data_IF_676482949388
#
_entry.id   IF_676482949388
#
_cell.length_a   1.000
_cell.length_b   1.000
_cell.length_c   1.000
_cell.angle_alpha   90.00
_cell.angle_beta   90.00
_cell.angle_gamma   90.00
#
_symmetry.space_group_name_H-M   'P 1'
#
loop_
_entity.id
_entity.type
_entity.pdbx_description
1 polymer ?
#
# COMPACT_ATOMS: atom_id res chain seq x y z
N UNK A 1 -28.73 10.46 -9.46
CA UNK A 1 -29.45 10.03 -8.62
C UNK A 1 -30.21 8.73 -8.80
N UNK A 2 -30.52 8.21 -10.35
CA UNK A 2 -29.74 6.40 -10.70
C UNK A 2 -29.04 6.30 -10.19
N UNK A 3 -27.30 6.63 -11.12
CA UNK A 3 -26.02 6.54 -11.05
C UNK A 3 -25.55 6.70 -9.88
N UNK A 4 -26.02 7.80 -8.55
CA UNK A 4 -25.75 7.14 -7.27
C UNK A 4 -26.17 6.14 -6.47
N UNK A 5 -27.31 5.71 -6.92
CA UNK A 5 -27.79 4.44 -6.20
C UNK A 5 -26.96 2.67 -6.87
N UNK A 6 -26.29 3.30 -7.58
CA UNK A 6 -25.58 1.93 -8.54
C UNK A 6 -26.66 1.49 -9.42
N UNK A 7 -28.20 2.30 -10.03
CA UNK A 7 -28.59 1.43 -11.20
C UNK A 7 -28.13 2.24 -12.39
N UNK A 8 -29.17 1.33 -13.43
CA UNK A 8 -28.90 1.05 -14.54
C UNK A 8 -30.20 2.32 -14.95
N UNK A 9 -29.82 3.65 -16.25
CA UNK A 9 -30.88 4.40 -16.78
C UNK A 9 -30.61 4.03 -17.81
N UNK A 10 -31.64 3.21 -18.75
CA UNK A 10 -32.06 2.38 -20.13
C UNK A 10 -31.75 3.80 -20.97
N UNK A 11 -32.59 5.14 -21.22
CA UNK A 11 -32.96 5.93 -22.18
C UNK A 11 -31.32 6.69 -21.95
N UNK A 12 -30.59 7.19 -21.03
CA UNK A 12 -29.22 7.76 -21.36
C UNK A 12 -28.54 6.64 -21.68
N UNK A 13 -28.19 5.26 -21.10
CA UNK A 13 -27.31 4.39 -21.77
C UNK A 13 -27.61 3.77 -23.33
N UNK A 14 -28.83 3.98 -23.72
CA UNK A 14 -28.95 4.00 -25.09
C UNK A 14 -28.93 5.11 -25.68
N UNK A 15 -29.01 6.37 -25.24
CA UNK A 15 -28.63 7.28 -25.85
C UNK A 15 -26.93 7.87 -25.91
N UNK A 16 -26.52 7.79 -25.24
CA UNK A 16 -25.10 8.35 -25.29
C UNK A 16 -23.63 7.17 -24.59
N UNK A 17 -24.08 6.35 -23.71
CA UNK A 17 -23.32 5.78 -23.06
C UNK A 17 -22.85 4.37 -23.79
N UNK A 18 -23.87 4.07 -24.45
CA UNK A 18 -23.99 2.70 -25.33
C UNK A 18 -23.11 2.75 -26.33
N UNK A 19 -23.11 3.79 -27.26
CA UNK A 19 -21.52 4.17 -27.87
C UNK A 19 -20.43 4.26 -27.47
N UNK A 20 -20.36 4.76 -26.38
CA UNK A 20 -18.79 4.58 -25.69
C UNK A 20 -18.77 3.41 -25.32
N UNK A 21 -19.54 2.66 -24.54
CA UNK A 21 -18.80 1.31 -24.34
C UNK A 21 -18.92 0.45 -25.78
N UNK A 22 -19.62 0.67 -26.68
CA UNK A 22 -19.14 0.21 -28.28
C UNK A 22 -17.79 0.30 -28.97
N UNK A 23 -17.31 1.84 -28.35
CA UNK A 23 -15.81 2.15 -28.85
C UNK A 23 -14.99 1.67 -28.33
N UNK A 24 -14.99 1.77 -26.38
CA UNK A 24 -13.80 1.63 -25.88
C UNK A 24 -13.96 -0.27 -25.55
N UNK A 25 -14.79 -0.50 -24.90
CA UNK A 25 -15.20 -2.16 -24.71
C UNK A 25 -15.84 -2.71 -25.46
N UNK A 26 -15.94 -2.51 -27.05
CA UNK A 26 -16.68 -3.48 -27.98
C UNK A 26 -18.04 -4.37 -28.07
N UNK A 27 -18.85 -3.57 -27.06
CA UNK A 27 -20.30 -3.14 -26.79
C UNK A 27 -20.52 -4.68 -26.50
N UNK A 28 -20.00 -5.80 -25.51
CA UNK A 28 -20.33 -7.20 -25.87
C UNK A 28 -20.04 -7.32 -23.73
N UNK A 29 -19.79 -6.34 -23.36
CA UNK A 29 -19.20 -6.54 -21.91
C UNK A 29 -20.28 -6.75 -21.38
N UNK A 30 -20.03 -7.22 -20.22
CA UNK A 30 -21.31 -8.13 -19.37
C UNK A 30 -21.12 -7.72 -18.00
N UNK A 31 -19.71 -7.75 -17.41
CA UNK A 31 -19.47 -7.46 -16.07
C UNK A 31 -17.67 -7.69 -16.01
N UNK A 32 -17.86 -6.13 -15.31
CA UNK A 32 -15.85 -5.96 -15.18
C UNK A 32 -15.24 -6.63 -13.48
N UNK A 33 -14.52 -7.27 -13.93
CA UNK A 33 -14.02 -7.86 -11.83
C UNK A 33 -12.73 -7.45 -11.98
N UNK A 34 -12.82 -6.46 -10.52
CA UNK A 34 -11.89 -5.32 -10.11
C UNK A 34 -11.33 -5.85 -9.19
N UNK A 35 -9.91 -5.82 -9.05
CA UNK A 35 -9.40 -6.34 -7.71
C UNK A 35 -7.76 -6.34 -7.73
N UNK A 36 -7.19 -6.41 -6.66
CA UNK A 36 -6.14 -6.30 -6.56
C UNK A 36 -4.95 -4.73 -6.07
N UNK A 37 -5.89 -4.35 -5.96
CA UNK A 37 -5.94 -3.02 -5.19
C UNK A 37 -7.35 -2.59 -4.52
N UNK A 38 -7.87 -1.44 -3.76
CA UNK A 38 -8.98 -0.73 -3.24
C UNK A 38 -9.29 -0.08 -4.43
N UNK A 39 -10.51 -0.36 -5.09
CA UNK A 39 -11.60 0.06 -6.22
C UNK A 39 -12.04 1.73 -5.27
N UNK A 40 -11.98 2.95 -5.42
CA UNK A 40 -12.64 4.34 -4.79
C UNK A 40 -14.00 4.17 -5.48
N UNK A 41 -15.14 4.65 -4.77
CA UNK A 41 -16.49 4.57 -4.89
C UNK A 41 -16.88 5.54 -6.80
N UNK A 42 -16.39 6.21 -6.42
CA UNK A 42 -16.17 7.47 -7.47
C UNK A 42 -16.09 7.10 -8.96
N UNK A 43 -14.82 6.48 -8.30
CA UNK A 43 -14.15 5.78 -9.94
C UNK A 43 -15.41 3.98 -10.20
N UNK A 44 -15.80 3.73 -8.96
CA UNK A 44 -16.53 2.70 -9.84
C UNK A 44 -18.03 3.05 -9.85
N UNK A 45 -18.34 3.69 -9.47
CA UNK A 45 -19.74 4.86 -9.87
C UNK A 45 -19.34 5.30 -11.37
N UNK A 46 -18.50 5.85 -11.53
CA UNK A 46 -18.29 6.66 -13.06
C UNK A 46 -18.00 5.51 -13.94
N UNK A 47 -17.37 4.33 -13.55
CA UNK A 47 -16.87 3.25 -14.61
C UNK A 47 -18.56 2.44 -15.17
N UNK A 48 -19.17 2.36 -13.83
CA UNK A 48 -20.86 1.65 -14.18
C UNK A 48 -21.39 2.35 -15.11
N UNK A 49 -21.51 3.91 -14.78
CA UNK A 49 -22.28 4.98 -15.17
C UNK A 49 -22.01 5.53 -16.94
N UNK A 50 -20.55 5.49 -16.85
CA UNK A 50 -19.81 5.37 -18.33
C UNK A 50 -19.86 4.07 -18.96
N UNK A 51 -19.31 3.34 -18.73
CA UNK A 51 -19.24 2.85 -19.54
C UNK A 51 -20.79 1.17 -19.65
N UNK A 52 -21.88 1.66 -18.80
CA UNK A 52 -22.97 0.75 -18.55
C UNK A 52 -22.93 -0.72 -18.67
N UNK A 53 -21.66 -1.59 -17.68
CA UNK A 53 -21.26 -2.78 -17.25
C UNK A 53 -21.42 -2.78 -15.75
N UNK A 54 -21.71 -3.71 -15.48
CA UNK A 54 -21.27 -3.80 -13.61
C UNK A 54 -20.34 -4.17 -13.20
N UNK A 55 -19.33 -3.05 -12.39
CA UNK A 55 -18.52 -2.94 -11.80
C UNK A 55 -18.34 -4.17 -10.30
N UNK A 56 -17.75 -5.08 -10.55
CA UNK A 56 -17.68 -5.83 -8.85
C UNK A 56 -16.52 -5.50 -8.45
N UNK A 57 -16.27 -5.99 -7.14
CA UNK A 57 -14.65 -5.93 -6.82
C UNK A 57 -14.54 -7.05 -5.83
N UNK A 58 -13.12 -7.55 -6.32
CA UNK A 58 -12.84 -9.33 -5.59
C UNK A 58 -11.93 -8.35 -4.84
N UNK A 59 -11.30 -9.22 -3.32
CA UNK A 59 -10.60 -8.95 -2.49
C UNK A 59 -9.98 -10.89 -2.68
N UNK A 60 -8.68 -10.84 -2.38
CA UNK A 60 -7.80 -11.70 -2.37
C UNK A 60 -6.75 -11.27 -2.33
N UNK A 61 -5.79 -12.51 -1.86
CA UNK A 61 -3.83 -12.76 -1.86
C UNK A 61 -3.89 -13.67 -2.38
N UNK A 62 -2.42 -14.36 -2.58
CA UNK A 62 -1.66 -14.87 -3.32
C UNK A 62 -1.25 -16.29 -2.06
N UNK A 63 -1.09 -16.05 -1.08
CA UNK A 63 -1.73 -17.04 -0.31
C UNK A 63 -2.78 -17.41 0.50
N UNK A 64 -3.84 -17.06 -0.06
CA UNK A 64 -5.43 -17.51 0.00
C UNK A 64 -5.95 -17.86 -1.59
N UNK A 65 -5.40 -18.02 -2.97
CA UNK A 65 -5.56 -18.67 -3.78
C UNK A 65 -6.27 -17.90 -4.34
N UNK A 66 -5.96 -16.30 -4.57
CA UNK A 66 -6.89 -15.41 -5.79
C UNK A 66 -7.88 -15.04 -4.53
N UNK A 67 -9.34 -14.88 -4.96
CA UNK A 67 -10.04 -14.62 -4.84
C UNK A 67 -10.86 -15.11 -3.39
N UNK A 68 -10.50 -14.43 -1.65
CA UNK A 68 -11.32 -14.85 -0.63
C UNK A 68 -12.47 -13.97 -0.65
N UNK A 69 -12.98 -12.71 -1.57
CA UNK A 69 -14.54 -12.33 -1.53
C UNK A 69 -14.96 -11.82 -2.64
N UNK A 70 -16.07 -11.65 -3.17
CA UNK A 70 -16.32 -10.86 -4.68
C UNK A 70 -17.59 -10.64 -4.22
N UNK A 71 -17.87 -8.93 -4.77
CA UNK A 71 -19.20 -8.39 -4.80
C UNK A 71 -20.41 -9.35 -5.89
N UNK A 72 -21.62 -9.12 -5.43
CA UNK A 72 -22.85 -9.82 -5.95
C UNK A 72 -23.56 -8.44 -7.06
N UNK A 73 -23.39 -9.03 -8.37
CA UNK A 73 -24.00 -8.26 -9.38
C UNK A 73 -25.36 -7.69 -8.70
N UNK A 74 -25.90 -7.81 -7.95
CA UNK A 74 -27.13 -7.02 -7.72
C UNK A 74 -26.70 -6.24 -6.36
N UNK A 75 -25.85 -6.60 -5.73
CA UNK A 75 -25.40 -5.61 -4.91
C UNK A 75 -25.08 -4.14 -5.20
N UNK A 76 -25.75 -3.23 -5.38
CA UNK A 76 -25.24 -1.68 -5.71
C UNK A 76 -24.66 -0.98 -4.26
N UNK A 77 -23.90 -1.63 -3.74
CA UNK A 77 -22.68 -0.77 -2.98
C UNK A 77 -21.62 -0.69 -3.48
N UNK A 78 -21.05 -0.11 -2.95
CA UNK A 78 -19.28 0.37 -3.32
C UNK A 78 -18.43 0.50 -2.30
N UNK A 79 -16.86 0.40 -2.41
CA UNK A 79 -16.68 0.15 -1.61
C UNK A 79 -16.38 -0.42 -0.61
N UNK A 80 -16.59 -1.85 -1.20
CA UNK A 80 -16.99 -3.34 -0.39
C UNK A 80 -16.14 -4.39 -1.98
N UNK A 81 -15.46 -4.99 -1.01
CA UNK A 81 -15.14 -6.79 -1.87
C UNK A 81 -16.30 -7.25 -1.57
N UNK A 82 -17.40 -7.58 -1.45
CA UNK A 82 -18.57 -8.52 -1.22
C UNK A 82 -18.42 -9.54 -0.22
N UNK A 83 -19.33 -10.66 -1.19
CA UNK A 83 -19.23 -11.65 0.54
C UNK A 83 -17.74 -13.04 0.26
N UNK A 84 -17.29 -13.22 0.97
CA UNK A 84 -17.03 -14.81 1.74
C UNK A 84 -17.39 -15.71 0.45
N UNK A 85 -16.32 -16.06 -0.38
CA UNK A 85 -16.59 -17.34 -1.42
C UNK A 85 -16.81 -18.59 -0.59
N UNK A 86 -17.70 -19.32 -1.25
CA UNK A 86 -18.11 -20.82 -0.41
C UNK A 86 -17.19 -21.57 -0.05
N UNK A 87 -16.10 -21.20 -0.61
CA UNK A 87 -14.49 -22.05 0.23
C UNK A 87 -13.92 -20.99 1.21
N UNK A 88 -14.59 -20.23 1.27
CA UNK A 88 -13.83 -19.02 2.22
C UNK A 88 -14.34 -19.32 3.53
N UNK A 89 -13.68 -18.66 4.91
CA UNK A 89 -13.73 -18.57 5.85
C UNK A 89 -13.17 -17.04 6.10
N UNK A 90 -14.19 -16.16 7.16
CA UNK A 90 -14.03 -14.79 7.17
C UNK A 90 -13.67 -14.86 9.07
N UNK A 91 -12.61 -14.37 9.90
CA UNK A 91 -12.84 -13.60 11.29
C UNK A 91 -12.18 -12.31 10.83
N UNK A 92 -12.51 -11.60 11.85
CA UNK A 92 -11.75 -10.48 12.46
C UNK A 92 -11.69 -10.21 13.73
N UNK A 93 -9.83 -10.18 13.68
CA UNK A 93 -9.57 -10.40 15.27
C UNK A 93 -8.84 -8.80 15.61
N UNK A 94 -9.17 -8.34 16.51
CA UNK A 94 -9.07 -7.40 17.33
C UNK A 94 -7.24 -6.74 16.69
N UNK A 95 -7.07 -5.59 16.52
CA UNK A 95 -5.59 -5.02 16.63
C UNK A 95 -5.77 -3.74 17.04
N UNK A 96 -5.24 -3.76 18.08
CA UNK A 96 -5.08 -3.09 19.59
C UNK A 96 -4.22 -1.91 19.70
N UNK A 97 -3.28 -2.15 18.77
CA UNK A 97 -2.52 -0.98 18.49
C UNK A 97 -2.83 -0.49 17.36
N UNK A 98 -3.90 -0.65 16.42
CA UNK A 98 -4.29 0.22 15.63
C UNK A 98 -6.00 0.95 16.16
N UNK A 99 -6.25 0.37 17.26
CA UNK A 99 -7.50 0.81 17.95
C UNK A 99 -8.46 0.19 17.16
N UNK A 100 -8.36 -1.12 16.29
CA UNK A 100 -9.61 -1.79 15.77
C UNK A 100 -9.50 -2.72 16.44
N UNK A 101 -11.11 -3.19 17.07
CA UNK A 101 -12.43 -3.86 17.30
C UNK A 101 -12.93 -4.63 16.50
N UNK A 102 -13.57 -5.93 16.69
CA UNK A 102 -14.28 -6.85 16.25
C UNK A 102 -15.80 -6.34 17.24
N UNK A 103 -15.73 -5.52 17.97
CA UNK A 103 -16.95 -4.58 18.78
C UNK A 103 -17.34 -3.62 18.36
N UNK A 104 -15.82 -2.61 17.36
CA UNK A 104 -16.44 -1.36 17.20
C UNK A 104 -17.69 -1.23 16.52
N UNK A 105 -18.37 0.36 16.48
CA UNK A 105 -19.29 0.47 16.10
C UNK A 105 -19.59 2.04 14.67
N UNK A 106 -20.06 1.76 13.69
CA UNK A 106 -21.59 1.10 13.50
C UNK A 106 -21.64 -0.53 13.35
N UNK A 107 -20.20 -0.78 12.85
CA UNK A 107 -19.74 -2.27 12.42
C UNK A 107 -18.16 -2.38 12.87
N UNK A 108 -18.23 -3.91 12.95
CA UNK A 108 -16.98 -4.63 13.25
C UNK A 108 -16.18 -4.14 12.37
N UNK A 109 -14.71 -3.77 13.46
CA UNK A 109 -13.35 -3.63 12.61
C UNK A 109 -12.43 -4.64 12.99
N UNK A 110 -11.52 -4.83 12.36
CA UNK A 110 -10.04 -6.09 12.87
C UNK A 110 -9.37 -6.29 11.77
N UNK A 111 -8.41 -7.01 11.98
CA UNK A 111 -7.54 -7.32 10.64
C UNK A 111 -8.49 -8.42 10.30
N UNK A 112 -8.25 -8.79 8.94
CA UNK A 112 -9.07 -10.16 8.26
C UNK A 112 -8.30 -11.06 8.40
N UNK A 113 -8.96 -12.27 8.72
CA UNK A 113 -8.17 -14.00 8.64
C UNK A 113 -9.07 -14.40 7.41
N UNK A 114 -8.27 -14.94 6.51
CA UNK A 114 -9.23 -15.35 5.54
C UNK A 114 -8.98 -17.03 5.94
N UNK A 115 -9.86 -17.64 6.52
CA UNK A 115 -9.62 -19.30 6.49
C UNK A 115 -10.29 -20.11 5.53
N UNK A 116 -10.18 -21.77 5.60
CA UNK A 116 -10.72 -22.62 4.65
C UNK A 116 -10.08 -23.15 3.48
N UNK A 117 -10.49 -23.85 2.87
CA UNK A 117 -9.37 -24.56 1.58
C UNK A 117 -8.52 -24.09 0.80
N UNK A 118 -9.04 -23.08 0.24
CA UNK A 118 -8.13 -21.81 -0.28
C UNK A 118 -6.85 -21.50 0.35
N UNK A 119 -6.60 -21.75 1.36
CA UNK A 119 -5.38 -20.78 1.80
C UNK A 119 -4.31 -21.86 1.71
N UNK A 120 -3.51 -21.28 1.29
CA UNK A 120 -1.77 -21.75 0.77
C UNK A 120 -0.91 -22.40 2.09
N UNK A 121 -0.19 -23.73 1.20
CA UNK A 121 0.26 -24.87 2.70
C UNK A 121 1.76 -23.55 3.65
N UNK A 122 1.87 -22.88 2.73
CA UNK A 122 3.14 -21.82 3.53
C UNK A 122 3.97 -21.25 2.27
N UNK A 123 5.13 -20.66 2.51
CA UNK A 123 6.26 -20.23 1.58
C UNK A 123 7.06 -21.19 0.91
N UNK A 124 7.82 -21.36 -0.09
CA UNK A 124 8.63 -22.48 -0.28
C UNK A 124 10.33 -21.77 0.37
N UNK A 125 10.87 -22.94 0.56
CA UNK A 125 12.36 -22.68 0.18
C UNK A 125 11.98 -21.82 2.22
N UNK A 126 13.47 -21.01 2.21
CA UNK A 126 14.01 -20.54 3.53
C UNK A 126 12.30 -19.72 4.02
N UNK A 127 11.62 -18.76 3.43
CA UNK A 127 10.53 -18.19 3.89
C UNK A 127 9.54 -19.25 4.46
N UNK A 128 9.38 -20.69 3.89
CA UNK A 128 8.82 -21.18 5.40
C UNK A 128 9.07 -21.45 6.67
N UNK A 129 10.33 -20.79 6.95
CA UNK A 129 10.75 -20.65 8.68
C UNK A 129 9.43 -19.51 9.19
N UNK A 130 9.32 -18.43 8.25
CA UNK A 130 8.86 -17.52 8.39
C UNK A 130 6.80 -17.22 8.31
N UNK A 131 6.45 -18.99 8.20
CA UNK A 131 5.03 -18.97 8.20
C UNK A 131 4.27 -18.54 9.40
N UNK A 132 4.49 -17.62 10.46
CA UNK A 132 3.90 -17.07 11.33
C UNK A 132 2.84 -16.28 11.41
N UNK A 133 2.44 -16.23 9.88
CA UNK A 133 1.11 -15.42 9.50
C UNK A 133 -0.10 -16.42 8.96
N UNK A 134 0.44 -18.24 9.40
CA UNK A 134 -0.52 -19.04 9.14
C UNK A 134 -0.95 -19.50 10.64
N UNK A 135 -2.04 -19.79 10.39
CA UNK A 135 -2.58 -19.85 11.88
C UNK A 135 -3.85 -21.37 11.96
N UNK A 136 -3.83 -22.26 12.72
CA UNK A 136 -5.18 -22.86 13.05
C UNK A 136 -5.86 -22.39 14.29
N UNK A 137 -7.51 -22.55 13.99
CA UNK A 137 -8.61 -21.92 15.08
C UNK A 137 -9.41 -23.10 14.46
N UNK A 138 -9.88 -23.46 15.30
CA UNK A 138 -10.70 -24.68 15.82
C UNK A 138 -10.93 -25.55 14.26
N UNK A 139 -9.20 -26.14 14.23
CA UNK A 139 -8.79 -26.92 13.09
C UNK A 139 -9.45 -26.65 11.80
N UNK A 140 -9.48 -25.53 11.60
CA UNK A 140 -9.44 -24.53 10.25
C UNK A 140 -8.23 -23.59 10.17
N UNK A 141 -7.79 -23.84 8.76
CA UNK A 141 -6.39 -23.15 8.85
C UNK A 141 -6.73 -21.53 8.20
N UNK A 142 -5.95 -20.32 9.02
CA UNK A 142 -6.27 -19.22 8.49
C UNK A 142 -4.76 -18.70 8.13
N UNK A 143 -5.00 -17.48 7.53
CA UNK A 143 -3.81 -17.22 7.27
C UNK A 143 -4.38 -15.44 7.43
N UNK A 144 -3.73 -14.92 8.81
CA UNK A 144 -3.50 -13.35 8.92
C UNK A 144 -2.93 -12.49 7.85
N UNK A 145 -4.30 -11.85 7.45
CA UNK A 145 -3.89 -11.24 5.83
C UNK A 145 -3.03 -10.29 5.88
N UNK A 146 -2.69 -9.69 7.30
CA UNK A 146 -2.39 -7.80 7.58
C UNK A 146 -2.79 -6.72 6.95
N UNK A 147 -4.47 -7.13 6.57
CA UNK A 147 -4.91 -6.26 6.08
C UNK A 147 -6.46 -5.93 7.36
N UNK A 148 -6.52 -5.08 7.54
CA UNK A 148 -7.65 -4.07 8.48
C UNK A 148 -9.29 -4.24 7.10
N UNK A 149 -9.78 -5.10 7.90
CA UNK A 149 -11.97 -5.47 7.33
C UNK A 149 -12.69 -4.41 8.14
N UNK A 150 -13.94 -4.19 7.56
CA UNK A 150 -14.74 -3.82 8.14
C UNK A 150 -16.19 -4.69 7.68
N UNK A 151 -16.72 -5.38 8.31
CA UNK A 151 -17.68 -6.17 8.05
C UNK A 151 -19.42 -5.66 7.95
N UNK A 152 -19.97 -5.33 7.32
CA UNK A 152 -21.30 -4.92 7.33
C UNK A 152 -22.21 -5.36 7.72
N UNK A 153 -23.66 -5.31 7.95
CA UNK A 153 -24.79 -6.09 8.63
C UNK A 153 -24.93 -7.23 7.82
N UNK A 154 -24.94 -6.84 6.07
CA UNK A 154 -25.51 -7.76 5.31
C UNK A 154 -24.12 -8.76 4.68
N UNK A 155 -23.09 -9.30 5.86
CA UNK A 155 -21.97 -10.06 5.52
C UNK A 155 -20.95 -10.04 4.79
N UNK A 156 -21.43 -8.10 3.44
CA UNK A 156 -19.77 -7.75 2.97
C UNK A 156 -18.86 -7.47 3.64
N UNK A 157 -17.84 -7.19 3.15
CA UNK A 157 -16.56 -6.76 3.62
C UNK A 157 -15.85 -5.68 2.87
N UNK A 158 -15.37 -4.95 3.66
CA UNK A 158 -14.95 -3.44 2.86
C UNK A 158 -13.74 -3.71 3.62
N UNK A 159 -12.45 -3.59 2.68
CA UNK A 159 -10.89 -3.60 2.68
C UNK A 159 -10.95 -2.25 3.53
N UNK A 160 -10.05 -1.82 4.66
CA UNK A 160 -10.30 -0.35 5.00
C UNK A 160 -9.10 -0.16 4.81
N UNK A 161 -7.70 -1.03 5.17
CA UNK A 161 -6.64 -0.58 5.08
C UNK A 161 -5.65 -1.97 5.07
N UNK A 162 -4.05 -1.59 4.91
CA UNK A 162 -3.16 -2.43 5.56
C UNK A 162 -2.51 -1.84 6.61
N UNK A 163 -2.32 -3.19 7.80
CA UNK A 163 -1.40 -3.19 8.95
C UNK A 163 -0.25 -2.18 8.72
N UNK A 164 0.34 -2.22 7.84
CA UNK A 164 1.43 -1.84 7.02
C UNK A 164 1.49 -0.31 6.77
N UNK A 165 0.71 -0.12 6.38
CA UNK A 165 0.67 0.97 5.55
C UNK A 165 -0.42 2.23 6.38
N UNK A 166 -0.89 1.60 7.31
CA UNK A 166 -1.10 2.74 8.91
C UNK A 166 0.16 2.94 9.48
N UNK A 167 0.22 4.62 9.61
CA UNK A 167 1.62 5.05 9.85
C UNK A 167 1.15 5.59 11.15
N UNK A 168 1.35 5.49 12.29
CA UNK A 168 1.21 6.49 13.56
C UNK A 168 1.96 7.71 13.53
N UNK A 169 1.70 8.78 13.23
CA UNK A 169 2.64 9.99 13.38
C UNK A 169 2.86 10.06 14.91
N UNK A 170 3.70 10.98 14.80
CA UNK A 170 3.96 11.69 16.37
C UNK A 170 3.06 12.17 17.35
N UNK A 171 2.11 12.64 16.89
CA UNK A 171 0.46 12.95 17.18
C UNK A 171 -0.10 11.77 17.72
N UNK A 172 0.07 10.70 17.70
CA UNK A 172 -0.65 9.80 18.01
C UNK A 172 -1.96 9.16 17.31
N UNK A 173 -1.74 9.85 16.35
CA UNK A 173 -2.97 9.50 14.82
C UNK A 173 -2.65 8.40 14.21
N UNK A 174 -3.04 7.66 13.53
CA UNK A 174 -2.87 6.99 12.24
C UNK A 174 -3.33 7.07 11.45
N UNK A 175 -2.55 7.52 10.00
CA UNK A 175 -2.65 7.90 8.59
C UNK A 175 -3.02 6.53 8.15
N UNK A 176 -3.94 6.09 6.90
CA UNK A 176 -4.37 5.33 5.95
C UNK A 176 -3.96 6.37 5.04
N UNK A 177 -2.55 6.06 4.44
CA UNK A 177 -1.94 6.03 3.29
C UNK A 177 -2.54 5.87 2.09
N UNK A 178 -3.33 4.72 2.01
CA UNK A 178 -3.93 4.74 0.57
C UNK A 178 -4.96 5.33 0.63
N UNK A 179 -5.53 5.60 1.69
CA UNK A 179 -7.06 6.36 1.72
C UNK A 179 -6.54 8.04 0.70
N UNK A 180 -5.66 8.19 1.00
CA UNK A 180 -5.39 9.99 1.00
C UNK A 180 -5.06 9.98 -0.48
N UNK A 181 -4.03 8.51 -0.69
CA UNK A 181 -3.86 8.42 -2.50
C UNK A 181 -4.73 8.25 -2.91
N UNK A 182 -5.68 7.72 -2.96
CA UNK A 182 -6.87 7.08 -3.62
C UNK A 182 -7.97 8.48 -3.96
N UNK A 183 -7.65 9.29 -2.90
CA UNK A 183 -8.51 11.04 -3.02
C UNK A 183 -7.35 11.39 -4.27
N UNK A 184 -6.65 11.74 -3.98
CA UNK A 184 -5.78 13.13 -4.66
C UNK A 184 -4.91 11.90 -6.42
N UNK A 185 -5.46 10.46 -6.48
CA UNK A 185 -5.28 10.40 -8.17
C UNK A 185 -7.10 10.62 -8.85
N UNK A 186 -7.57 11.48 -8.04
CA UNK A 186 -8.84 12.12 -8.82
C UNK A 186 -8.70 13.18 -9.29
N UNK A 187 -6.99 14.37 -8.99
CA UNK A 187 -7.07 15.17 -9.43
C UNK A 187 -6.63 15.27 -11.15
N UNK A 188 -6.70 16.17 -11.67
CA UNK A 188 -6.25 15.44 -13.13
C UNK A 188 -5.21 15.95 -13.96
N UNK A 189 -4.32 16.42 -12.74
CA UNK A 189 -3.15 17.01 -13.45
C UNK A 189 -2.30 15.93 -12.52
N UNK A 190 -2.90 14.16 -11.56
CA UNK A 190 -1.85 13.68 -10.76
C UNK A 190 -1.91 12.28 -11.75
N UNK A 191 -0.65 11.96 -11.90
CA UNK A 191 -0.39 10.65 -12.91
C UNK A 191 -0.20 9.53 -11.56
N UNK A 192 0.49 9.37 -10.41
CA UNK A 192 0.82 8.56 -9.61
C UNK A 192 0.96 9.32 -8.48
N UNK A 193 0.42 9.00 -7.04
CA UNK A 193 0.98 9.89 -5.78
C UNK A 193 1.16 8.61 -4.65
N UNK A 194 2.45 9.09 -3.89
CA UNK A 194 3.27 8.38 -3.17
C UNK A 194 3.27 9.38 -1.40
N UNK A 195 2.00 9.17 -0.49
CA UNK A 195 1.88 9.92 0.76
C UNK A 195 3.30 8.92 1.25
N UNK A 196 3.93 9.77 1.83
CA UNK A 196 5.11 9.66 3.32
C UNK A 196 4.45 10.19 4.51
N UNK A 197 4.85 9.32 5.10
CA UNK A 197 4.55 9.39 6.44
C UNK A 197 5.82 8.40 7.31
N UNK A 198 6.39 9.15 8.13
CA UNK A 198 7.49 8.59 9.65
C UNK A 198 6.88 8.81 11.08
N UNK A 199 7.29 7.57 11.69
CA UNK A 199 6.62 7.73 13.19
C UNK A 199 7.18 8.85 14.18
N UNK A 200 7.98 9.59 13.83
CA UNK A 200 9.24 10.69 13.98
C UNK A 200 8.40 11.68 13.35
N UNK A 201 7.14 12.04 12.41
CA UNK A 201 6.67 12.93 11.94
C UNK A 201 5.60 13.87 12.66
N UNK A 202 5.34 15.06 12.39
CA UNK A 202 4.46 15.57 12.97
C UNK A 202 3.25 15.59 11.66
N UNK A 203 3.60 15.37 10.25
CA UNK A 203 2.88 15.75 9.35
C UNK A 203 2.94 14.75 8.42
N UNK A 204 2.32 14.32 7.26
CA UNK A 204 2.74 13.59 6.01
C UNK A 204 2.78 14.50 5.10
N UNK A 205 3.73 14.19 4.34
CA UNK A 205 4.37 14.82 2.88
C UNK A 205 3.96 13.85 1.39
N UNK A 206 3.83 14.13 0.52
CA UNK A 206 3.23 14.23 -0.71
C UNK A 206 4.88 13.95 -1.73
N UNK A 207 4.64 12.59 -2.46
CA UNK A 207 5.36 13.29 -3.85
C UNK A 207 4.46 13.19 -4.83
N UNK A 208 3.99 13.66 -6.03
CA UNK A 208 3.54 13.64 -7.21
C UNK A 208 4.17 13.53 -8.63
N UNK A 209 3.52 12.02 -9.39
CA UNK A 209 4.14 12.41 -10.60
C UNK A 209 2.95 13.04 -11.26
N UNK A 210 3.11 13.82 -12.51
CA UNK A 210 1.82 14.84 -12.92
C UNK A 210 1.63 13.80 -13.97
N UNK A 211 0.10 13.80 -14.80
CA UNK A 211 -0.51 13.63 -16.05
C UNK A 211 0.35 14.71 -17.04
N UNK A 212 1.11 14.06 -17.78
CA UNK A 212 2.16 15.30 -18.73
C UNK A 212 0.95 15.84 -19.65
N UNK A 213 -0.12 15.05 -19.81
CA UNK A 213 -1.29 15.94 -20.71
C UNK A 213 -2.26 17.28 -20.18
N UNK A 214 -2.84 16.58 -18.80
CA UNK A 214 -3.11 17.61 -18.04
C UNK A 214 -2.51 18.64 -17.83
N UNK A 215 -1.46 18.64 -16.95
CA UNK A 215 -0.31 19.07 -16.68
C UNK A 215 0.29 20.31 -17.11
N UNK A 216 0.35 20.60 -18.77
CA UNK A 216 0.62 21.30 -19.81
C UNK A 216 -0.30 22.47 -19.69
N UNK A 217 -1.71 21.83 -19.66
CA UNK A 217 -3.06 22.71 -19.63
C UNK A 217 -2.98 23.58 -18.98
N UNK A 218 -3.13 22.83 -17.45
CA UNK A 218 -2.96 23.54 -15.91
C UNK A 218 -1.55 24.78 -16.10
N UNK A 219 -0.63 24.32 -16.54
CA UNK A 219 0.34 25.47 -16.90
C UNK A 219 -0.01 26.45 -17.37
N UNK A 220 -0.67 26.54 -18.42
CA UNK A 220 -0.69 27.51 -19.48
C UNK A 220 -1.81 28.42 -18.82
N UNK A 221 -2.52 27.71 -18.01
CA UNK A 221 -3.70 28.63 -17.66
C UNK A 221 -3.55 29.29 -16.26
N UNK A 222 -2.86 28.81 -15.56
CA UNK A 222 -1.88 29.39 -14.32
C UNK A 222 -0.64 30.21 -13.96
N UNK A 223 0.41 29.99 -15.25
CA UNK A 223 1.67 30.57 -15.33
C UNK A 223 2.12 30.76 -16.54
N UNK A 224 1.14 31.11 -17.61
CA UNK A 224 1.46 31.07 -18.66
C UNK A 224 2.67 30.51 -19.13
N UNK A 225 2.97 28.86 -19.00
CA UNK A 225 4.02 28.26 -19.61
C UNK A 225 3.74 26.80 -19.50
N UNK A 226 4.19 26.26 -20.87
CA UNK A 226 3.97 24.53 -21.43
C UNK A 226 4.88 23.65 -20.34
N UNK A 227 5.34 24.41 -20.29
CA UNK A 227 6.85 23.77 -19.99
C UNK A 227 6.98 23.14 -18.34
N UNK A 228 5.83 22.40 -18.06
CA UNK A 228 5.58 22.14 -16.50
C UNK A 228 6.99 21.89 -15.70
N UNK A 229 7.86 21.22 -16.23
CA UNK A 229 9.41 20.39 -15.85
C UNK A 229 9.76 21.70 -15.30
N UNK A 230 10.02 22.89 -16.01
CA UNK A 230 10.94 23.90 -15.52
C UNK A 230 10.29 24.15 -14.12
N UNK A 231 8.95 23.95 -13.78
CA UNK A 231 8.09 24.47 -12.39
C UNK A 231 8.77 23.71 -11.02
N UNK A 232 8.69 22.40 -11.41
CA UNK A 232 8.59 21.77 -10.45
C UNK A 232 9.26 21.93 -9.27
N UNK A 233 10.73 22.99 -9.28
CA UNK A 233 10.93 23.24 -8.08
C UNK A 233 10.70 24.95 -7.85
N UNK A 234 10.05 25.36 -8.58
CA UNK A 234 9.46 26.70 -8.38
C UNK A 234 8.12 26.26 -6.93
N UNK A 235 8.15 27.56 -6.19
CA UNK A 235 7.79 27.45 -4.92
C UNK A 235 5.96 27.87 -4.64
N UNK A 236 5.57 28.59 -6.00
CA UNK A 236 4.41 28.82 -5.96
C UNK A 236 4.19 28.11 -6.91
N UNK A 237 4.38 27.25 -7.99
CA UNK A 237 3.68 26.03 -8.41
C UNK A 237 3.54 24.72 -7.80
N UNK A 238 4.64 24.76 -6.15
CA UNK A 238 4.33 23.87 -5.32
C UNK A 238 3.47 24.25 -4.63
N UNK A 239 2.93 25.43 -4.11
CA UNK A 239 2.04 25.90 -3.35
C UNK A 239 0.78 25.63 -3.67
N UNK A 240 0.48 26.36 -5.09
CA UNK A 240 -0.65 25.69 -6.04
C UNK A 240 -0.82 24.62 -6.09
N UNK A 241 -0.29 23.41 -6.29
CA UNK A 241 -0.36 22.23 -6.36
C UNK A 241 -0.78 21.76 -5.11
N UNK A 242 -0.16 22.18 -3.76
CA UNK A 242 0.01 21.51 -2.58
C UNK A 242 -1.64 22.19 -1.91
N UNK A 243 -2.30 23.54 -2.40
CA UNK A 243 -3.97 24.02 -2.17
C UNK A 243 -4.77 22.97 -2.68
N UNK A 244 -4.89 22.49 -4.40
CA UNK A 244 -5.44 22.03 -4.92
C UNK A 244 -5.70 20.41 -3.97
N UNK A 245 -4.36 19.73 -3.57
CA UNK A 245 -4.34 18.86 -2.69
C UNK A 245 -5.06 18.55 -1.20
N UNK A 246 -5.25 20.02 -0.86
CA UNK A 246 -5.52 20.25 0.62
C UNK A 246 -7.27 20.17 0.32
N UNK A 247 -7.68 21.14 -0.93
CA UNK A 247 -8.95 21.31 -1.17
C UNK A 247 -9.80 20.02 -1.62
N UNK A 248 -8.97 18.73 -2.35
CA UNK A 248 -9.47 17.81 -2.52
C UNK A 248 -10.04 16.35 -1.27
N UNK A 249 -8.46 16.41 -0.42
CA UNK A 249 -8.36 16.12 1.12
C UNK A 249 -10.05 16.90 1.85
N UNK A 250 -10.17 18.09 1.92
CA UNK A 250 -11.23 18.35 2.47
C UNK A 250 -12.70 18.07 1.78
N UNK A 251 -12.83 18.42 0.55
CA UNK A 251 -13.72 17.71 0.07
C UNK A 251 -14.18 16.52 0.18
N UNK A 252 -13.27 15.57 0.17
CA UNK A 252 -13.26 14.09 0.85
C UNK A 252 -13.55 13.69 1.91
N UNK A 253 -13.61 14.74 3.22
CA UNK A 253 -13.39 14.23 4.22
C UNK A 253 -12.43 14.18 4.81
N UNK A 254 -11.45 13.89 4.11
CA UNK A 254 -10.05 13.26 4.97
C UNK A 254 -9.64 14.61 6.16
N UNK A 255 -9.05 13.53 7.05
CA UNK A 255 -8.62 14.63 8.44
C UNK A 255 -7.13 15.46 7.84
N UNK A 256 -7.14 16.36 9.13
CA UNK A 256 -6.39 17.56 8.80
C UNK A 256 -4.58 17.00 9.20
N UNK A 257 -5.24 15.85 9.92
CA UNK A 257 -3.96 14.89 10.12
C UNK A 257 -3.69 13.81 9.23
N UNK A 258 -4.08 14.17 8.33
CA UNK A 258 -4.15 12.60 7.19
C UNK A 258 -3.73 13.71 6.03
N UNK A 259 -4.10 14.71 6.04
CA UNK A 259 -3.58 15.54 4.70
C UNK A 259 -2.25 16.07 4.74
N UNK A 260 -1.98 15.90 3.68
CA UNK A 260 -0.42 16.54 3.26
C UNK A 260 -0.07 17.52 3.38
N UNK A 261 0.40 17.62 4.28
CA UNK A 261 1.34 19.47 5.14
C UNK A 261 1.80 19.95 3.11
N UNK A 262 2.85 19.21 2.82
CA UNK A 262 3.55 19.60 1.74
C UNK A 262 3.56 18.59 0.89
N UNK A 263 4.07 18.85 -0.64
CA UNK A 263 3.89 18.46 -1.99
C UNK A 263 4.94 18.51 -2.11
N UNK A 264 5.78 17.92 -3.03
CA UNK A 264 6.16 17.75 -4.13
C UNK A 264 6.07 17.23 -5.38
N UNK A 265 5.75 17.88 -6.54
CA UNK A 265 5.58 17.62 -7.92
C UNK A 265 7.33 17.25 -8.29
N UNK A 266 6.94 16.16 -8.89
CA UNK A 266 8.31 15.00 -9.47
C UNK A 266 8.53 15.15 -10.86
N UNK A 267 9.27 15.18 -12.06
CA UNK A 267 9.50 15.10 -13.19
C UNK A 267 9.91 14.05 -13.75
N UNK A 268 10.57 12.76 -13.34
CA UNK A 268 10.46 11.40 -13.27
C UNK A 268 9.19 10.41 -13.22
N UNK A 269 8.67 9.98 -14.55
CA UNK A 269 7.59 8.65 -14.76
C UNK A 269 7.93 7.90 -13.79
N UNK A 270 6.76 7.35 -13.08
CA UNK A 270 7.35 5.88 -12.11
C UNK A 270 6.78 4.69 -13.30
N UNK A 271 7.51 3.91 -14.11
CA UNK A 271 7.17 2.91 -14.42
C UNK A 271 8.03 1.29 -14.23
N UNK A 272 7.36 0.43 -14.57
CA UNK A 272 7.99 -1.28 -13.99
C UNK A 272 9.66 -1.17 -14.57
N UNK A 273 9.87 -0.37 -15.75
CA UNK A 273 11.48 -0.51 -15.88
C UNK A 273 12.31 0.21 -15.34
N UNK A 274 11.40 1.86 -14.42
CA UNK A 274 12.51 2.13 -13.57
C UNK A 274 12.14 1.47 -11.78
N UNK A 275 11.40 0.98 -11.93
CA UNK A 275 11.67 -0.04 -10.43
C UNK A 275 10.87 0.74 -9.74
N UNK A 276 10.09 1.57 -9.59
CA UNK A 276 9.02 2.78 -9.01
C UNK A 276 7.31 2.11 -8.69
N UNK A 277 7.30 1.18 -10.21
CA UNK A 277 6.06 0.26 -9.67
C UNK A 277 6.10 -1.32 -10.09
N UNK A 278 5.35 -1.62 -9.82
CA UNK A 278 5.09 -3.24 -9.95
C UNK A 278 4.61 -3.18 -11.67
N UNK A 279 4.80 -4.45 -12.50
CA UNK A 279 4.17 -4.56 -13.54
C UNK A 279 2.53 -4.20 -13.62
N UNK A 280 2.03 -4.62 -12.50
CA UNK A 280 0.30 -4.22 -12.45
C UNK A 280 0.35 -2.59 -12.20
N UNK A 281 1.26 -2.15 -12.13
CA UNK A 281 1.19 -0.16 -11.58
C UNK A 281 1.37 0.21 -10.60
N UNK A 282 1.60 -1.15 -9.23
CA UNK A 282 1.21 -0.88 -8.08
C UNK A 282 2.66 0.18 -7.21
N UNK A 283 2.66 0.59 -6.25
CA UNK A 283 3.55 1.56 -5.60
C UNK A 283 4.91 0.60 -5.33
N UNK A 284 5.79 0.68 -5.47
CA UNK A 284 7.26 0.51 -4.16
C UNK A 284 7.74 1.48 -3.64
N UNK A 285 6.65 1.45 -2.51
CA UNK A 285 6.93 2.59 -1.28
C UNK A 285 8.16 2.93 -0.94
N UNK A 286 9.16 1.91 -0.50
CA UNK A 286 10.55 1.67 -0.43
C UNK A 286 11.39 1.92 -1.59
N UNK A 287 11.14 1.99 -2.96
CA UNK A 287 12.08 2.29 -3.94
C UNK A 287 11.79 3.47 -4.09
N UNK A 288 10.70 4.26 -3.79
CA UNK A 288 10.27 5.64 -4.23
C UNK A 288 11.07 6.31 -2.95
N UNK A 289 10.67 6.22 -1.97
CA UNK A 289 11.28 6.79 -0.60
C UNK A 289 12.91 6.64 -0.46
N UNK A 290 13.71 6.05 -0.95
CA UNK A 290 15.14 5.42 -1.32
C UNK A 290 15.17 6.47 -2.58
N UNK A 291 14.83 6.56 -3.69
CA UNK A 291 15.50 7.21 -4.42
C UNK A 291 15.02 9.30 -4.56
N UNK A 292 14.11 9.32 -3.72
CA UNK A 292 13.33 10.86 -3.27
C UNK A 292 13.65 11.42 -2.05
N UNK A 293 14.39 10.32 -0.92
CA UNK A 293 15.10 10.67 0.47
C UNK A 293 15.50 12.34 0.80
N UNK A 294 16.16 12.76 -0.46
CA UNK A 294 16.54 14.35 -0.03
C UNK A 294 15.48 14.83 -0.10
N UNK A 295 14.67 14.83 -1.19
CA UNK A 295 13.51 15.64 -0.97
C UNK A 295 12.33 16.00 -0.19
N UNK A 296 11.36 14.48 0.39
CA UNK A 296 11.53 14.18 1.55
C UNK A 296 11.92 14.59 2.47
N UNK A 297 12.78 14.64 2.97
CA UNK A 297 14.09 15.01 4.16
C UNK A 297 13.63 16.49 4.20
N UNK A 298 14.17 17.52 2.87
CA UNK A 298 13.37 18.71 2.42
C UNK A 298 12.54 19.15 3.15
N UNK A 299 11.27 18.31 2.64
CA UNK A 299 10.09 18.88 3.00
C UNK A 299 9.76 18.67 4.46
N UNK A 300 10.59 18.03 5.36
CA UNK A 300 10.45 17.60 6.62
C UNK A 300 11.75 18.36 7.30
N UNK A 301 12.17 19.02 6.51
CA UNK A 301 13.49 20.12 7.81
C UNK A 301 12.50 21.58 8.36
N UNK A 302 11.02 21.72 7.72
CA UNK A 302 10.80 22.48 8.65
C UNK A 302 9.54 22.20 9.87
N UNK A 303 9.68 21.46 10.10
CA UNK A 303 9.11 20.54 11.12
C UNK A 303 10.09 21.00 12.61
N UNK A 304 9.15 21.60 13.92
CA UNK A 304 9.52 21.61 15.44
C UNK A 304 10.09 20.37 15.50
N UNK A 305 12.12 21.19 15.74
CA UNK A 305 13.00 20.14 15.96
C UNK A 305 13.09 20.05 17.36
N UNK A 306 12.89 18.54 17.62
CA UNK A 306 12.93 18.53 19.17
C UNK A 306 13.99 18.61 19.37
N UNK A 307 14.26 20.08 20.34
CA UNK A 307 15.72 20.07 21.18
C UNK A 307 15.25 19.10 22.33
N UNK A 308 16.38 18.32 21.68
CA UNK A 308 16.84 17.47 22.70
C UNK A 308 17.00 18.15 24.41
N UNK A 309 15.95 18.23 25.36
CA UNK A 309 16.18 18.52 26.51
C UNK A 309 17.23 17.64 27.70
N UNK A 310 18.71 17.81 27.15
CA UNK A 310 20.07 17.43 27.81
C UNK A 310 20.71 18.79 28.16
N UNK A 311 20.70 18.99 29.26
CA UNK A 311 21.92 20.37 29.93
C UNK A 311 20.68 21.61 29.69
N UNK A 312 19.92 21.81 31.17
CA UNK A 312 20.29 22.95 31.99
C UNK A 312 19.33 22.51 33.24
N UNK A 313 19.94 21.83 34.14
CA UNK A 313 19.82 21.96 35.61
C UNK A 313 21.05 22.08 35.94
N UNK A 314 21.82 22.97 36.52
CA UNK A 314 22.80 23.63 36.96
C UNK A 314 21.91 24.46 38.08
N UNK A 315 22.21 24.32 39.38
CA UNK A 315 22.24 25.16 40.47
C UNK A 315 20.69 26.04 40.53
N UNK A 316 19.79 25.03 41.93
CA UNK A 316 19.24 25.45 42.87
C UNK A 316 19.22 24.33 44.50
N UNK A 317 19.54 24.50 45.35
CA UNK A 317 19.90 23.55 46.61
C UNK A 317 19.02 22.95 47.59
N UNK A 318 19.02 21.65 47.59
CA UNK A 318 18.18 21.35 48.67
C UNK A 318 17.64 19.45 48.77
N UNK A 319 19.27 18.94 49.39
CA UNK A 319 18.84 18.06 50.63
C UNK A 319 18.00 16.96 50.75
N UNK A 320 18.69 15.50 50.39
CA UNK A 320 18.58 14.49 51.30
C UNK A 320 17.35 13.19 50.47
N UNK A 321 17.65 12.20 50.28
CA UNK A 321 18.16 11.07 50.78
C UNK A 321 17.89 9.85 49.94
N UNK A 322 18.87 9.00 50.41
CA UNK A 322 19.91 7.82 49.90
C UNK A 322 18.74 6.65 49.70
N UNK A 323 19.40 5.84 48.55
CA UNK A 323 18.72 4.29 48.80
C UNK A 323 17.70 3.95 47.84
N UNK A 324 18.34 3.28 46.73
CA UNK A 324 18.27 1.78 45.60
C UNK A 324 18.26 2.09 43.93
N UNK A 325 19.64 2.69 43.55
CA UNK A 325 20.12 2.54 42.38
C UNK A 325 21.16 1.72 42.80
N UNK A 326 21.86 0.19 42.55
CA UNK A 326 23.02 -0.26 42.33
C UNK A 326 22.52 -1.48 41.54
N UNK A 327 21.58 -2.18 41.32
CA UNK A 327 20.97 -3.46 40.78
C UNK A 327 20.41 -3.49 39.73
N UNK A 328 20.13 -2.54 38.91
CA UNK A 328 19.78 -2.68 37.52
C UNK A 328 20.46 -2.20 36.43
N UNK A 329 21.73 -1.98 36.98
CA UNK A 329 22.60 -1.60 35.92
C UNK A 329 24.29 -2.42 35.37
N UNK A 330 23.74 -3.37 36.40
CA UNK A 330 25.16 -4.45 36.08
C UNK A 330 24.46 -6.25 34.88
N UNK A 331 23.12 -5.76 34.69
CA UNK A 331 22.38 -6.53 33.90
C UNK A 331 22.38 -6.88 32.37
N UNK A 332 22.07 -5.14 32.15
CA UNK A 332 21.52 -4.58 30.92
C UNK A 332 23.85 -4.30 30.00
N UNK A 333 24.50 -4.65 30.57
CA UNK A 333 25.79 -4.40 30.09
C UNK A 333 26.10 -5.65 29.72
N UNK A 334 26.07 -6.24 30.30
CA UNK A 334 26.27 -8.57 29.86
C UNK A 334 25.79 -8.51 28.66
N UNK A 335 24.79 -8.30 28.18
CA UNK A 335 23.32 -8.59 27.29
C UNK A 335 24.20 -7.73 25.92
N UNK A 336 25.13 -6.95 25.70
CA UNK A 336 25.43 -6.09 24.63
C UNK A 336 26.44 -6.78 23.94
N UNK A 337 27.86 -6.79 25.06
CA UNK A 337 28.64 -7.85 24.29
C UNK A 337 28.42 -9.25 24.03
N UNK A 338 27.67 -10.05 24.65
CA UNK A 338 27.25 -11.24 23.61
C UNK A 338 26.95 -11.20 22.47
N UNK A 339 25.93 -10.08 22.02
CA UNK A 339 25.20 -9.83 20.57
C UNK A 339 25.96 -9.14 19.88
N UNK A 340 27.29 -8.64 19.93
CA UNK A 340 28.32 -7.95 18.64
C UNK A 340 29.12 -9.38 18.75
N UNK A 341 29.60 -10.27 20.15
CA UNK A 341 30.53 -11.20 19.52
C UNK A 341 29.50 -12.51 18.80
N UNK A 342 28.57 -12.33 18.76
CA UNK A 342 27.89 -13.22 17.81
C UNK A 342 27.09 -13.08 16.45
N UNK A 343 27.08 -11.33 16.14
CA UNK A 343 27.16 -10.39 14.73
C UNK A 343 28.80 -10.96 14.07
N UNK A 344 29.94 -10.81 14.76
CA UNK A 344 31.00 -10.51 14.03
C UNK A 344 31.51 -12.53 13.25
N UNK A 345 30.82 -13.42 14.19
CA UNK A 345 30.89 -14.79 13.88
C UNK A 345 29.78 -15.02 12.43
N UNK A 346 28.72 -14.52 12.37
CA UNK A 346 28.12 -14.72 11.26
C UNK A 346 28.44 -14.13 9.73
N UNK A 347 28.93 -13.21 9.96
CA UNK A 347 29.51 -12.35 8.72
C UNK A 347 30.93 -13.14 8.33
N UNK A 348 31.68 -13.92 9.28
CA UNK A 348 33.09 -14.36 9.15
C UNK A 348 32.80 -16.31 8.46
N UNK A 349 31.49 -16.70 8.74
CA UNK A 349 30.73 -17.49 8.00
C UNK A 349 30.07 -17.24 6.17
N UNK A 350 29.21 -16.45 6.35
CA UNK A 350 28.79 -16.00 5.07
C UNK A 350 29.97 -15.48 4.41
N UNK A 351 31.63 -15.15 4.62
CA UNK A 351 32.57 -14.54 4.03
C UNK A 351 33.20 -16.43 3.25
N UNK A 352 33.23 -17.46 4.08
CA UNK A 352 33.52 -18.91 3.53
C UNK A 352 32.92 -19.15 2.78
N UNK A 353 31.25 -19.04 3.09
CA UNK A 353 30.53 -19.69 2.27
C UNK A 353 30.48 -19.10 0.57
N UNK A 354 30.70 -17.96 0.90
CA UNK A 354 31.08 -17.54 -0.78
C UNK A 354 32.44 -17.67 -1.29
N UNK A 355 33.44 -18.27 -1.18
CA UNK A 355 34.87 -18.31 -1.40
C UNK A 355 34.25 -20.06 -1.86
N UNK A 356 33.55 -20.67 -1.58
CA UNK A 356 33.29 -22.01 -1.50
C UNK A 356 32.46 -22.21 -3.08
N UNK A 357 31.74 -21.11 -3.47
CA UNK A 357 30.47 -20.75 -4.59
C UNK A 357 31.27 -20.49 -5.30
N UNK A 358 32.62 -20.02 -5.31
CA UNK A 358 33.28 -19.68 -6.51
C UNK A 358 33.93 -20.80 -7.36
N UNK A 359 34.65 -21.57 -5.86
CA UNK A 359 35.53 -22.88 -6.44
C UNK A 359 34.73 -23.78 -7.48
N UNK A 360 33.30 -24.25 -7.29
CA UNK A 360 32.55 -25.30 -7.69
C UNK A 360 32.42 -24.37 -8.88
N UNK A 361 31.82 -23.57 -9.12
CA UNK A 361 32.00 -23.02 -10.65
C UNK A 361 32.78 -22.53 -11.41
N UNK A 362 33.73 -22.64 -10.99
CA UNK A 362 35.34 -22.94 -12.31
C UNK A 362 35.47 -24.79 -13.00
N UNK A 363 34.60 -25.86 -12.14
CA UNK A 363 35.23 -27.26 -12.45
C UNK A 363 34.11 -27.43 -13.34
N UNK A 364 32.97 -26.79 -14.17
CA UNK A 364 31.87 -26.88 -14.75
C UNK A 364 31.62 -26.29 -16.61
N UNK A 365 32.47 -25.50 -17.06
CA UNK A 365 32.71 -25.84 -18.44
C UNK A 365 33.71 -26.30 -19.54
N UNK A 366 33.85 -26.75 -19.84
CA UNK A 366 34.21 -27.68 -21.10
C UNK A 366 33.76 -28.64 -22.05
N UNK A 367 33.48 -28.64 -23.12
CA UNK A 367 32.54 -29.69 -23.71
C UNK A 367 33.68 -31.05 -24.87
N UNK A 368 32.82 -32.28 -25.10
CA UNK A 368 33.32 -32.96 -26.29
C UNK A 368 31.51 -33.75 -26.49
N UNK A 369 31.00 -33.40 -27.46
CA UNK A 369 30.69 -33.73 -28.87
C UNK A 369 30.55 -35.38 -28.63
N UNK A 370 29.79 -35.82 -29.85
CA UNK A 370 29.30 -36.66 -30.47
C UNK A 370 27.88 -36.84 -31.08
N UNK A 371 28.16 -36.98 -32.29
CA UNK A 371 26.95 -37.49 -33.57
C UNK A 371 25.59 -38.07 -32.92
N UNK A 372 24.71 -37.66 -33.74
CA UNK A 372 23.81 -38.19 -34.95
C UNK A 372 23.26 -39.29 -34.55
N UNK A 373 22.15 -40.25 -34.42
CA UNK A 373 20.79 -40.78 -35.35
C UNK A 373 19.87 -40.55 -35.37
N UNK A 374 18.97 -40.58 -35.87
CA UNK A 374 17.68 -41.16 -36.89
C UNK A 374 17.04 -42.33 -36.57
N UNK A 375 15.72 -42.36 -36.11
CA UNK A 375 15.00 -42.87 -35.67
C UNK A 375 13.11 -42.56 -35.74
N UNK A 376 12.52 -42.38 -36.76
CA UNK A 376 11.25 -41.93 -37.27
C UNK A 376 10.11 -42.60 -36.81
N UNK A 377 8.86 -42.50 -36.43
CA UNK A 377 7.63 -42.87 -36.71
C UNK A 377 6.66 -43.66 -35.60
N UNK A 378 5.34 -42.79 -35.65
CA UNK A 378 4.33 -43.70 -35.64
C UNK A 378 3.72 -43.72 -33.79
N UNK A 379 2.59 -43.46 -34.15
CA UNK A 379 1.07 -43.98 -33.75
C UNK A 379 1.17 -44.29 -32.09
N UNK A 380 0.21 -43.42 -31.02
CA UNK A 380 -1.57 -43.59 -31.11
C UNK A 380 -2.00 -42.38 -30.48
#
# INVERSE_FOLDING_TARGET
KRLEKGLESPALDRLIFHHLNQMVLGGRMKAMLCGGAVLSEGTQRFAQGALCVTVLQGYGLTETCAAGTIADQYDTSVDRAGHPLVSCELRLINWEEGQYRNTDKPNPRGEILIGGKIVAQGYLGEASKENVNFKEIDGVRYFATGDIGEIFPNGTVRIADRKKDLIKLRGGEYVSLAKVENVIAKIPIVENSCLCASPSAEYTVLLITPNKKNMASYTEKNFDTKEWEKLVDDQEFCDHVSKDVQDACKKAGIEDSETPKRVKVVADPWTPESGLVTDALKLKRKAIEAKYKNEIENMYKDQPSTKQESKKKSNSAGTKDDGNAEKQEKQSNETKEDKQSAETKVDEQQRKDKENEGQEKETKENPTDVSEDVIANDDK
#
